data_IF_735545744710
#
_entry.id   IF_735545744710
#
_cell.length_a   1.000
_cell.length_b   1.000
_cell.length_c   1.000
_cell.angle_alpha   90.00
_cell.angle_beta   90.00
_cell.angle_gamma   90.00
#
_symmetry.space_group_name_H-M   'P 1'
#
loop_
_entity.id
_entity.type
_entity.pdbx_description
1 polymer ?
#
# COMPACT_ATOMS: atom_id res chain seq x y z
N UNK A 1 18.51 21.88 -17.79
CA UNK A 1 17.28 21.25 -18.08
C UNK A 1 17.04 20.84 -16.90
N UNK A 2 16.07 20.92 -16.24
CA UNK A 2 14.98 20.37 -14.60
C UNK A 2 15.15 18.69 -15.25
N UNK A 3 15.91 18.01 -14.88
CA UNK A 3 15.40 15.98 -14.84
C UNK A 3 14.35 16.02 -14.71
N UNK A 4 13.92 14.77 -15.68
CA UNK A 4 12.74 14.60 -15.71
C UNK A 4 12.51 12.85 -15.26
N UNK A 5 11.72 12.94 -13.83
CA UNK A 5 10.98 11.62 -13.89
C UNK A 5 9.58 11.02 -14.51
N UNK A 6 9.66 9.29 -15.27
CA UNK A 6 8.11 9.37 -15.74
C UNK A 6 7.97 8.24 -14.74
N UNK A 7 6.74 8.13 -14.07
CA UNK A 7 6.29 6.80 -13.04
C UNK A 7 5.03 6.38 -14.25
N UNK A 8 5.41 5.30 -14.85
CA UNK A 8 4.82 4.37 -14.94
C UNK A 8 3.88 2.96 -13.97
N UNK A 9 2.01 2.97 -14.26
CA UNK A 9 2.01 1.90 -13.35
C UNK A 9 0.22 2.04 -14.22
N UNK A 10 -0.37 0.63 -13.89
CA UNK A 10 -2.01 0.65 -14.32
C UNK A 10 -2.55 1.56 -14.19
N UNK A 11 -2.76 2.24 -13.06
CA UNK A 11 -3.41 3.17 -12.64
C UNK A 11 -2.26 3.81 -11.49
N UNK A 12 -2.79 5.19 -11.41
CA UNK A 12 -2.39 6.32 -10.34
C UNK A 12 -3.24 7.61 -9.90
N UNK A 13 -2.77 8.04 -8.90
CA UNK A 13 -3.60 9.18 -8.10
C UNK A 13 -4.83 8.84 -7.59
N UNK A 14 -5.74 7.13 -7.14
CA UNK A 14 -6.19 7.13 -6.73
C UNK A 14 -5.96 6.78 -4.75
N UNK A 15 -6.70 6.22 -4.32
CA UNK A 15 -6.26 6.04 -2.87
C UNK A 15 -6.32 4.17 -2.51
N UNK A 16 -5.50 3.35 -3.41
CA UNK A 16 -4.97 2.23 -3.50
C UNK A 16 -3.49 2.12 -3.17
N UNK A 17 -2.90 1.32 -2.02
CA UNK A 17 -1.86 1.48 -2.22
C UNK A 17 -0.35 1.69 -2.79
N UNK A 18 -0.68 1.34 -4.04
CA UNK A 18 0.33 1.68 -5.16
C UNK A 18 -0.11 3.36 -5.77
N UNK A 19 -0.72 3.55 -5.67
CA UNK A 19 -1.12 5.21 -5.98
C UNK A 19 -0.78 6.11 -5.04
N UNK A 20 -1.14 5.88 -3.42
CA UNK A 20 -0.39 6.47 -2.58
C UNK A 20 0.91 6.36 -2.34
N UNK A 21 1.60 5.01 -2.51
CA UNK A 21 3.44 5.19 -2.57
C UNK A 21 3.87 5.79 -3.60
N UNK A 22 2.93 5.73 -4.82
CA UNK A 22 3.47 6.93 -5.96
C UNK A 22 3.53 7.81 -5.77
N UNK A 23 2.89 8.98 -5.00
CA UNK A 23 2.93 9.86 -4.76
C UNK A 23 4.17 10.61 -4.01
N UNK A 24 4.37 9.64 -2.87
CA UNK A 24 5.24 9.90 -1.82
C UNK A 24 6.16 9.82 -2.60
N UNK A 25 6.69 8.98 -3.46
CA UNK A 25 7.54 8.89 -4.47
C UNK A 25 8.29 10.50 -5.38
N UNK A 26 7.24 10.42 -5.86
CA UNK A 26 6.74 11.61 -6.76
C UNK A 26 7.54 13.17 -5.99
N UNK A 27 6.93 13.20 -5.00
CA UNK A 27 7.20 14.42 -3.57
C UNK A 27 8.80 14.39 -3.60
N UNK A 28 9.06 13.00 -3.12
CA UNK A 28 10.76 13.09 -2.72
C UNK A 28 11.08 13.11 -3.76
N UNK A 29 11.31 12.92 -5.13
CA UNK A 29 12.03 13.05 -6.80
C UNK A 29 12.11 14.29 -6.96
N UNK A 30 10.89 14.99 -6.50
CA UNK A 30 10.47 16.97 -6.39
C UNK A 30 11.84 17.55 -5.37
N UNK A 31 11.50 16.62 -4.12
CA UNK A 31 13.04 17.21 -3.41
C UNK A 31 14.62 16.80 -3.87
N UNK A 32 14.59 16.14 -4.73
CA UNK A 32 15.80 15.69 -5.17
C UNK A 32 16.03 16.44 -6.67
N UNK A 33 14.84 17.49 -7.18
CA UNK A 33 14.92 18.02 -8.30
C UNK A 33 14.90 17.74 -8.93
N UNK A 34 13.99 16.73 -9.47
CA UNK A 34 13.49 15.89 -10.55
C UNK A 34 11.71 16.67 -10.85
N UNK A 35 11.55 17.37 -11.94
CA UNK A 35 10.26 17.30 -12.62
C UNK A 35 9.27 15.78 -12.35
N UNK A 36 8.52 15.42 -12.14
CA UNK A 36 7.52 14.13 -12.42
C UNK A 36 6.55 14.49 -13.10
N UNK A 37 6.16 13.43 -14.05
CA UNK A 37 5.29 13.10 -14.83
C UNK A 37 4.77 11.71 -14.68
N UNK A 38 3.42 11.55 -14.77
CA UNK A 38 2.77 10.38 -14.29
C UNK A 38 2.12 9.96 -16.01
N UNK A 39 2.38 8.56 -16.00
CA UNK A 39 2.01 7.70 -17.33
C UNK A 39 0.91 6.54 -16.79
N UNK A 40 -0.47 6.68 -16.97
CA UNK A 40 -1.13 5.22 -16.57
C UNK A 40 -2.22 5.05 -17.37
N UNK A 41 -2.82 3.52 -17.25
CA UNK A 41 -3.93 3.25 -17.72
C UNK A 41 -5.42 4.09 -17.59
N UNK A 42 -5.05 4.55 -15.71
CA UNK A 42 -6.19 5.37 -15.50
C UNK A 42 -5.70 6.54 -14.43
N UNK A 43 -5.65 7.73 -14.27
CA UNK A 43 -5.11 9.21 -13.53
C UNK A 43 -6.47 9.63 -12.53
N UNK A 44 -6.31 9.63 -10.92
CA UNK A 44 -7.41 9.72 -10.68
C UNK A 44 -7.24 11.13 -9.84
N UNK A 45 -8.22 12.00 -9.32
CA UNK A 45 -7.88 13.27 -9.16
C UNK A 45 -7.55 14.53 -9.84
N UNK A 46 -6.95 15.36 -9.67
CA UNK A 46 -6.47 16.56 -10.61
C UNK A 46 -4.99 16.45 -11.52
N UNK A 47 -4.98 15.71 -12.56
CA UNK A 47 -4.21 15.56 -13.00
C UNK A 47 -3.10 16.62 -13.16
N UNK A 48 -1.92 16.82 -13.42
CA UNK A 48 -0.89 17.56 -13.37
C UNK A 48 -0.69 17.69 -14.75
N UNK A 49 -0.36 18.83 -15.30
CA UNK A 49 -0.45 19.54 -16.81
C UNK A 49 0.26 18.81 -17.58
N UNK A 50 0.87 17.82 -17.48
CA UNK A 50 1.84 17.01 -17.95
C UNK A 50 1.87 15.24 -17.90
N UNK A 51 0.94 14.77 -17.15
CA UNK A 51 0.16 13.22 -17.17
C UNK A 51 -0.55 13.03 -18.52
N UNK A 52 0.10 11.37 -18.75
CA UNK A 52 -0.42 11.16 -20.33
C UNK A 52 -1.33 9.79 -19.46
N UNK A 53 -2.70 9.54 -19.95
CA UNK A 53 -3.32 8.63 -19.81
C UNK A 53 -3.53 7.43 -21.46
N UNK A 54 -2.99 6.87 -20.88
CA UNK A 54 -3.13 5.44 -22.29
C UNK A 54 -3.50 4.44 -21.71
N UNK A 55 -5.12 4.37 -22.14
CA UNK A 55 -6.31 3.54 -22.08
C UNK A 55 -5.73 1.31 -21.88
N UNK A 56 -4.90 1.59 -22.95
CA UNK A 56 -4.39 0.32 -22.88
C UNK A 56 -3.38 -0.39 -22.25
N UNK A 57 -2.98 0.51 -21.01
CA UNK A 57 -2.04 -0.24 -19.40
C UNK A 57 -2.93 -0.30 -18.61
N UNK A 58 -4.69 0.17 -18.65
CA UNK A 58 -4.95 0.22 -17.41
C UNK A 58 -5.69 -1.48 -17.14
N UNK A 59 -5.74 -1.91 -15.93
CA UNK A 59 -6.04 -3.45 -15.60
C UNK A 59 -6.94 -4.31 -16.37
N UNK A 60 -8.15 -3.48 -16.69
CA UNK A 60 -9.01 -3.87 -17.29
C UNK A 60 -9.06 -2.97 -18.82
N UNK A 61 -8.20 -2.98 -19.80
CA UNK A 61 -8.71 -2.39 -20.74
C UNK A 61 -9.80 -1.98 -21.09
N UNK A 62 -10.00 -0.99 -21.69
CA UNK A 62 -11.67 -0.82 -22.57
C UNK A 62 -11.09 -1.71 -23.71
N UNK A 63 -12.44 -2.79 -24.28
CA UNK A 63 -12.28 -3.33 -25.41
C UNK A 63 -12.01 -2.65 -26.68
N UNK A 64 -10.87 -3.00 -27.37
CA UNK A 64 -10.97 -2.35 -28.67
C UNK A 64 -11.90 -2.62 -29.49
N UNK A 65 -12.84 -1.62 -29.75
CA UNK A 65 -13.43 -1.85 -30.96
C UNK A 65 -12.63 -1.80 -32.31
N UNK A 66 -13.26 -2.84 -33.38
CA UNK A 66 -12.85 -3.09 -35.10
C UNK A 66 -12.20 -1.72 -35.32
N UNK A 67 -10.72 -1.88 -35.13
CA UNK A 67 -9.87 -0.25 -35.82
C UNK A 67 -9.04 0.44 -34.31
N UNK A 68 -10.15 0.58 -33.09
CA UNK A 68 -9.13 0.84 -32.44
C UNK A 68 -7.93 0.63 -31.66
N UNK A 69 -7.27 1.43 -31.80
CA UNK A 69 -5.82 1.25 -31.21
C UNK A 69 -6.18 1.99 -29.51
N UNK A 70 -6.31 0.87 -28.36
CA UNK A 70 -6.13 1.19 -27.11
C UNK A 70 -4.77 2.08 -26.55
N UNK A 71 -4.27 2.79 -27.30
CA UNK A 71 -3.04 3.13 -27.66
C UNK A 71 -1.55 2.84 -26.95
N UNK A 72 -1.70 1.10 -26.90
CA UNK A 72 -0.91 0.41 -25.94
C UNK A 72 0.28 0.28 -27.69
N UNK A 73 0.63 0.89 -28.39
CA UNK A 73 1.62 0.69 -29.21
C UNK A 73 2.66 1.24 -28.34
N UNK A 74 3.64 0.64 -29.26
CA UNK A 74 5.06 1.10 -28.39
C UNK A 74 5.85 2.75 -29.24
N UNK A 75 4.58 2.88 -29.90
CA UNK A 75 5.19 4.54 -30.54
C UNK A 75 4.93 5.26 -29.30
N UNK A 76 3.57 5.07 -29.10
CA UNK A 76 2.70 5.59 -28.15
C UNK A 76 3.59 5.82 -26.55
N UNK A 77 4.30 4.45 -26.15
CA UNK A 77 4.81 4.60 -25.19
C UNK A 77 6.11 4.81 -24.83
N UNK A 78 7.04 5.27 -26.32
CA UNK A 78 8.03 5.59 -26.45
C UNK A 78 8.24 7.15 -26.22
N UNK A 79 7.23 7.82 -26.79
CA UNK A 79 6.56 9.38 -26.95
C UNK A 79 6.14 9.12 -25.32
N UNK A 80 5.51 8.93 -24.16
CA UNK A 80 5.47 9.02 -23.40
C UNK A 80 6.72 9.26 -22.33
N UNK A 81 7.67 8.28 -22.52
CA UNK A 81 8.79 8.57 -21.83
C UNK A 81 10.18 9.08 -22.31
N UNK A 82 9.37 9.62 -23.46
CA UNK A 82 10.84 10.66 -24.13
C UNK A 82 10.88 11.83 -22.89
N UNK A 83 12.28 12.29 -23.24
CA UNK A 83 13.01 13.06 -22.69
C UNK A 83 13.11 12.36 -20.45
N UNK A 84 12.67 11.38 -20.28
CA UNK A 84 12.96 11.22 -19.38
C UNK A 84 14.38 10.50 -18.44
N UNK A 85 15.09 11.33 -17.66
CA UNK A 85 16.17 11.03 -16.78
C UNK A 85 15.94 9.73 -16.28
N UNK A 86 15.02 9.70 -15.71
CA UNK A 86 14.24 8.04 -15.17
C UNK A 86 13.04 7.35 -15.06
N UNK A 87 13.10 6.36 -15.51
CA UNK A 87 11.78 5.47 -15.81
C UNK A 87 11.82 5.02 -14.71
N UNK A 88 10.92 5.17 -13.59
CA UNK A 88 9.90 4.28 -12.88
C UNK A 88 8.75 3.46 -13.07
N UNK A 89 9.00 1.90 -13.22
CA UNK A 89 8.28 0.96 -13.45
C UNK A 89 7.52 0.73 -12.48
N UNK A 90 6.35 1.27 -11.18
CA UNK A 90 5.46 1.01 -10.27
C UNK A 90 4.70 -0.15 -10.57
N UNK A 91 5.16 -0.78 -9.85
CA UNK A 91 4.34 -2.28 -9.82
C UNK A 91 3.54 -3.34 -10.95
N UNK A 92 3.83 -2.23 -11.93
CA UNK A 92 3.02 -2.74 -13.81
C UNK A 92 4.18 -3.72 -14.16
N UNK A 93 5.59 -4.41 -14.08
CA UNK A 93 6.32 -5.30 -14.38
C UNK A 93 6.23 -6.68 -13.16
N UNK A 94 6.16 -6.06 -11.89
CA UNK A 94 6.12 -6.78 -10.54
C UNK A 94 4.88 -7.91 -10.88
N UNK A 95 3.75 -7.37 -10.69
CA UNK A 95 2.51 -8.29 -10.98
C UNK A 95 1.76 -7.80 -11.81
N UNK A 96 2.04 -8.82 -13.61
CA UNK A 96 1.51 -8.17 -14.41
C UNK A 96 -0.19 -8.45 -14.65
N UNK A 97 -1.36 -7.64 -13.95
CA UNK A 97 -2.92 -8.15 -14.25
C UNK A 97 -3.06 -7.71 -15.49
N UNK A 98 -2.06 -6.92 -16.73
CA UNK A 98 -2.49 -6.66 -17.50
C UNK A 98 -1.40 -7.53 -18.05
N UNK A 99 -0.84 -8.32 -19.33
CA UNK A 99 -0.12 -8.86 -19.24
C UNK A 99 0.72 -8.36 -20.90
N UNK A 100 -0.16 -7.75 -21.57
CA UNK A 100 0.05 -7.15 -22.70
C UNK A 100 0.41 -5.58 -22.77
N UNK A 101 0.05 -5.14 -21.32
CA UNK A 101 0.55 -3.64 -21.07
C UNK A 101 2.31 -3.49 -20.28
N UNK A 102 2.63 -5.15 -19.97
CA UNK A 102 3.45 -5.04 -18.71
C UNK A 102 4.40 -5.71 -19.80
N UNK A 103 4.45 -6.26 -20.65
CA UNK A 103 5.32 -6.85 -21.78
C UNK A 103 5.51 -5.78 -22.94
N UNK A 104 4.56 -4.92 -22.96
CA UNK A 104 4.84 -3.39 -23.93
C UNK A 104 5.50 -2.41 -23.31
N UNK A 105 5.59 -2.55 -21.85
CA UNK A 105 6.39 -1.82 -20.90
C UNK A 105 7.89 -2.35 -20.67
N UNK A 106 8.25 -3.65 -20.49
CA UNK A 106 9.01 -4.34 -20.45
C UNK A 106 10.00 -4.00 -21.76
N UNK A 107 9.54 -3.69 -23.04
CA UNK A 107 9.93 -3.60 -24.33
C UNK A 107 10.96 -2.15 -24.51
N UNK A 108 9.20 -1.73 -23.95
CA UNK A 108 10.17 -0.17 -24.23
C UNK A 108 11.26 0.71 -22.92
N UNK A 109 11.11 -0.30 -21.91
CA UNK A 109 11.85 0.34 -20.86
C UNK A 109 13.42 -0.92 -21.60
N UNK A 110 13.43 -1.61 -21.96
CA UNK A 110 14.63 -2.21 -22.44
C UNK A 110 15.05 -1.25 -23.35
N UNK A 111 14.72 -0.43 -24.33
CA UNK A 111 15.15 0.41 -25.66
C UNK A 111 15.79 1.84 -24.76
N UNK A 112 15.44 1.88 -23.59
CA UNK A 112 15.09 3.53 -22.63
C UNK A 112 16.69 3.66 -22.69
N UNK A 113 16.90 4.91 -23.13
CA UNK A 113 18.27 5.59 -22.95
C UNK A 113 18.85 6.03 -21.72
N UNK A 114 18.06 5.86 -20.96
CA UNK A 114 17.80 6.65 -18.89
C UNK A 114 17.75 5.53 -18.23
N UNK A 115 17.84 6.18 -17.09
CA UNK A 115 18.15 4.82 -15.82
C UNK A 115 16.51 4.37 -15.75
N UNK A 116 16.28 2.94 -15.66
CA UNK A 116 14.95 2.42 -15.19
C UNK A 116 15.36 1.70 -13.72
N UNK A 117 14.18 2.02 -13.09
CA UNK A 117 13.67 1.20 -12.02
C UNK A 117 12.44 0.25 -11.86
N UNK A 118 12.04 -0.34 -11.56
CA UNK A 118 11.49 -1.15 -11.34
C UNK A 118 11.01 -1.54 -9.90
N UNK A 119 10.11 -0.64 -9.35
CA UNK A 119 9.88 -0.99 -8.05
C UNK A 119 8.53 -1.94 -7.81
N UNK A 120 9.25 -2.66 -6.93
CA UNK A 120 8.06 -4.15 -6.97
C UNK A 120 7.30 -3.73 -5.36
N UNK A 121 5.83 -3.68 -5.23
CA UNK A 121 5.23 -3.90 -4.08
C UNK A 121 4.70 -5.68 -3.63
N UNK A 122 4.57 -6.22 -5.47
CA UNK A 122 4.25 -7.56 -4.87
C UNK A 122 4.91 -7.78 -6.09
N UNK A 123 5.52 -9.32 -5.59
CA UNK A 123 5.89 -10.01 -7.19
C UNK A 123 4.92 -11.43 -7.31
N UNK A 124 5.16 -11.70 -8.98
CA UNK A 124 4.38 -12.93 -9.85
C UNK A 124 4.23 -14.33 -8.69
N UNK A 125 5.25 -14.78 -7.98
CA UNK A 125 5.36 -15.84 -7.07
C UNK A 125 4.47 -15.76 -5.93
N UNK A 126 4.80 -14.66 -5.83
CA UNK A 126 3.51 -14.32 -4.37
C UNK A 126 2.23 -14.59 -4.62
N UNK A 127 1.99 -14.51 -5.85
CA UNK A 127 0.48 -14.32 -6.18
C UNK A 127 0.19 -15.51 -7.12
N UNK A 128 -0.57 -17.01 -6.13
CA UNK A 128 -0.31 -18.05 -6.82
C UNK A 128 -1.55 -18.35 -8.14
N UNK A 129 -2.06 -17.23 -8.73
CA UNK A 129 -2.20 -16.98 -10.03
C UNK A 129 -1.40 -16.89 -11.30
N UNK A 130 -0.58 -16.06 -10.82
CA UNK A 130 0.58 -15.72 -11.84
C UNK A 130 2.11 -16.17 -11.23
N UNK A 131 2.24 -17.18 -10.59
CA UNK A 131 2.93 -18.16 -10.33
C UNK A 131 4.16 -18.34 -11.63
N UNK A 132 3.16 -18.81 -12.60
CA UNK A 132 3.10 -18.93 -14.07
C UNK A 132 3.94 -18.01 -14.97
N UNK A 133 4.35 -16.90 -14.48
CA UNK A 133 4.58 -15.59 -15.39
C UNK A 133 6.32 -15.53 -14.31
N UNK A 134 6.47 -16.23 -13.71
CA UNK A 134 8.08 -15.57 -12.67
C UNK A 134 8.94 -16.02 -13.92
N UNK A 135 8.93 -16.65 -14.83
CA UNK A 135 10.43 -17.11 -16.17
C UNK A 135 10.32 -15.80 -16.30
N UNK A 136 9.29 -15.01 -16.92
CA UNK A 136 9.24 -13.27 -17.88
C UNK A 136 8.97 -11.96 -16.81
N UNK A 137 8.96 -11.93 -15.66
CA UNK A 137 8.48 -10.88 -14.56
C UNK A 137 9.38 -10.95 -13.61
N UNK A 138 9.68 -10.24 -12.67
CA UNK A 138 10.18 -9.13 -13.51
C UNK A 138 11.08 -9.19 -14.93
N UNK A 139 11.08 -8.21 -15.49
CA UNK A 139 11.99 -8.12 -16.83
C UNK A 139 13.14 -7.95 -16.84
N UNK A 140 14.18 -8.41 -16.92
CA UNK A 140 15.58 -8.43 -17.06
C UNK A 140 16.16 -7.25 -18.10
N UNK A 141 16.19 -6.14 -17.55
CA UNK A 141 16.77 -4.74 -18.25
C UNK A 141 18.22 -4.86 -17.69
N UNK A 142 19.12 -4.43 -18.53
CA UNK A 142 20.92 -4.41 -18.21
C UNK A 142 20.79 -2.86 -17.38
N UNK A 143 21.69 -2.76 -16.51
CA UNK A 143 21.51 -1.45 -15.87
C UNK A 143 20.35 -0.88 -14.87
N UNK A 144 19.30 -1.86 -14.99
CA UNK A 144 17.96 -1.79 -14.49
C UNK A 144 18.33 -2.03 -12.49
N UNK A 145 17.86 -1.13 -12.01
CA UNK A 145 17.62 -1.25 -10.49
C UNK A 145 16.30 -1.82 -10.13
N UNK A 146 15.73 -2.99 -8.94
CA UNK A 146 15.10 -3.48 -8.80
C UNK A 146 14.68 -2.84 -7.35
N UNK A 147 13.91 -2.39 -7.04
CA UNK A 147 13.89 -1.68 -5.67
C UNK A 147 12.17 -2.44 -5.27
N UNK A 148 12.50 -2.92 -3.93
CA UNK A 148 11.18 -3.91 -3.38
C UNK A 148 11.00 -3.02 -1.61
N UNK A 149 9.61 -2.69 -1.74
CA UNK A 149 9.43 -2.34 -0.76
C UNK A 149 9.35 -2.96 0.65
N UNK A 150 9.96 -4.69 0.66
CA UNK A 150 10.43 -5.03 2.02
C UNK A 150 11.21 -5.86 1.73
N UNK A 151 12.24 -6.68 2.72
CA UNK A 151 13.26 -7.59 2.80
C UNK A 151 12.77 -8.39 2.19
N UNK A 152 11.93 -9.47 2.25
CA UNK A 152 11.49 -10.97 1.86
C UNK A 152 11.14 -10.57 0.42
N UNK A 153 10.88 -9.94 -0.13
CA UNK A 153 10.53 -9.67 -1.36
C UNK A 153 12.14 -9.67 -2.04
N UNK A 154 13.29 -8.67 -1.69
CA UNK A 154 14.18 -8.51 -2.05
C UNK A 154 14.71 -9.80 -1.72
N UNK A 155 14.90 -10.57 -1.25
CA UNK A 155 15.90 -12.29 -0.94
C UNK A 155 15.15 -13.05 -2.03
N UNK A 156 14.08 -12.77 -2.17
CA UNK A 156 13.35 -14.15 -3.05
C UNK A 156 13.85 -13.24 -4.57
N UNK A 157 14.07 -12.00 -5.22
CA UNK A 157 14.46 -11.45 -5.81
C UNK A 157 16.27 -12.13 -6.43
N UNK A 158 16.88 -11.79 -5.19
CA UNK A 158 18.18 -12.10 -5.44
C UNK A 158 18.41 -13.37 -5.79
N UNK A 159 17.66 -14.51 -4.69
CA UNK A 159 17.70 -16.10 -4.72
C UNK A 159 17.26 -16.37 -6.51
N UNK A 160 16.49 -15.34 -7.27
CA UNK A 160 16.55 -15.81 -9.07
C UNK A 160 17.18 -14.99 -9.60
N UNK A 161 18.35 -14.34 -9.22
CA UNK A 161 19.71 -14.18 -9.89
C UNK A 161 19.66 -11.96 -10.34
N UNK A 162 18.06 -11.38 -9.56
CA UNK A 162 18.56 -10.30 -9.25
C UNK A 162 19.32 -9.81 -8.41
N UNK A 163 20.48 -9.76 -8.43
CA UNK A 163 21.72 -9.57 -7.52
C UNK A 163 21.64 -8.08 -6.92
N UNK A 164 21.38 -7.23 -7.62
CA UNK A 164 21.11 -5.70 -7.19
C UNK A 164 20.20 -5.10 -6.69
N UNK A 165 19.28 -6.94 -6.46
CA UNK A 165 17.93 -5.82 -6.04
C UNK A 165 18.29 -5.09 -4.41
N UNK A 166 17.94 -4.06 -4.48
CA UNK A 166 17.61 -3.67 -3.52
C UNK A 166 15.78 -3.34 -2.55
N UNK A 167 16.17 -2.72 -1.22
CA UNK A 167 14.81 -2.26 -0.24
C UNK A 167 14.82 -0.84 -0.21
N UNK A 168 13.90 -0.15 -0.37
CA UNK A 168 13.52 1.15 -0.02
C UNK A 168 11.58 0.98 0.28
N UNK A 169 11.86 0.48 2.01
CA UNK A 169 10.36 0.51 2.62
C UNK A 169 9.44 1.52 2.29
N UNK A 170 8.10 1.12 2.79
CA UNK A 170 7.27 2.67 2.42
C UNK A 170 7.48 3.56 3.33
N UNK A 171 7.29 4.67 3.21
CA UNK A 171 7.30 5.46 4.65
C UNK A 171 6.34 6.41 4.70
N UNK A 172 5.97 6.94 5.83
CA UNK A 172 4.56 7.69 6.67
C UNK A 172 5.14 8.69 7.22
N UNK A 173 4.04 10.26 6.41
CA UNK A 173 3.90 11.14 7.69
C UNK A 173 3.48 10.45 8.84
N UNK A 174 4.26 11.06 10.19
CA UNK A 174 4.22 10.31 11.36
C UNK A 174 3.70 11.58 12.80
N UNK A 175 3.17 12.57 12.04
CA UNK A 175 2.45 13.56 12.87
C UNK A 175 1.21 14.09 11.38
N UNK A 176 0.66 13.03 10.97
CA UNK A 176 -0.65 13.65 10.10
C UNK A 176 -1.44 14.33 10.67
N UNK A 177 -1.89 14.97 10.29
CA UNK A 177 -3.39 15.76 10.26
C UNK A 177 -4.44 15.30 10.59
N UNK A 178 -4.75 15.83 12.27
CA UNK A 178 -6.13 15.01 12.57
C UNK A 178 -7.09 14.76 12.34
N UNK A 179 -7.61 13.69 11.94
CA UNK A 179 -9.07 13.52 11.21
C UNK A 179 -10.12 14.23 12.35
N UNK A 180 -11.56 14.23 11.66
CA UNK A 180 -12.95 14.95 12.48
C UNK A 180 -13.64 13.17 13.15
N UNK A 181 -13.14 12.86 14.24
CA UNK A 181 -13.90 11.93 15.04
C UNK A 181 -15.41 12.04 15.41
N UNK A 182 -15.42 13.37 15.57
CA UNK A 182 -16.92 13.35 15.72
C UNK A 182 -18.21 13.35 14.94
N UNK A 183 -17.70 13.99 13.55
CA UNK A 183 -18.32 14.15 12.33
C UNK A 183 -18.65 12.66 11.92
N UNK A 184 -17.15 12.16 11.55
CA UNK A 184 -17.02 10.90 11.15
C UNK A 184 -17.92 9.83 11.57
N UNK A 185 -17.84 9.95 13.23
CA UNK A 185 -19.01 9.00 14.54
C UNK A 185 -20.87 8.83 13.76
N UNK A 186 -20.64 10.27 14.00
CA UNK A 186 -22.07 10.88 13.53
C UNK A 186 -22.32 10.15 11.98
N UNK A 187 -21.36 10.35 11.02
CA UNK A 187 -21.93 10.20 10.12
C UNK A 187 -22.04 8.30 9.89
N UNK A 188 -21.67 7.52 10.55
CA UNK A 188 -21.28 6.22 10.37
C UNK A 188 -22.59 5.67 11.47
N UNK A 189 -22.95 6.25 12.27
CA UNK A 189 -24.37 6.17 13.11
C UNK A 189 -23.52 5.51 14.55
N UNK A 190 -22.06 5.14 14.99
CA UNK A 190 -21.48 5.29 16.13
C UNK A 190 -22.07 6.46 17.33
N UNK A 191 -22.62 5.88 18.41
CA UNK A 191 -22.22 6.50 19.77
C UNK A 191 -20.99 6.58 20.39
N UNK A 192 -20.95 7.99 21.52
CA UNK A 192 -19.92 8.53 21.93
C UNK A 192 -19.18 6.78 22.39
N UNK A 193 -20.17 6.18 23.37
CA UNK A 193 -19.32 4.89 23.61
C UNK A 193 -19.33 3.43 23.16
N UNK A 194 -19.78 3.72 21.97
CA UNK A 194 -19.28 2.67 21.54
C UNK A 194 -17.80 2.36 21.20
N UNK A 195 -17.38 1.94 21.41
CA UNK A 195 -15.36 0.97 20.95
C UNK A 195 -15.80 0.28 19.50
N UNK A 196 -15.21 1.09 18.49
CA UNK A 196 -15.10 0.64 17.10
C UNK A 196 -13.89 0.17 16.91
N UNK A 197 -13.48 -1.11 16.46
CA UNK A 197 -12.85 -2.01 16.19
C UNK A 197 -12.81 -1.77 14.32
N UNK A 198 -11.63 -0.63 13.85
CA UNK A 198 -11.87 -0.48 12.44
C UNK A 198 -10.57 -1.39 11.91
N UNK A 199 -11.34 -2.30 10.58
CA UNK A 199 -10.28 -2.71 9.56
C UNK A 199 -10.04 -1.85 8.78
N UNK A 200 -8.71 -1.41 8.42
CA UNK A 200 -8.34 -0.38 6.97
C UNK A 200 -8.35 -1.01 5.93
N UNK A 201 -8.95 -2.00 5.03
CA UNK A 201 -9.15 -2.92 4.25
C UNK A 201 -10.20 -3.17 3.21
N UNK A 202 -9.82 -3.34 1.85
CA UNK A 202 -11.44 -3.92 1.17
C UNK A 202 -11.69 -5.24 1.53
N UNK A 203 -13.16 -5.60 1.66
CA UNK A 203 -13.66 -6.67 1.62
C UNK A 203 -13.16 -8.02 0.54
N UNK A 204 -12.16 -8.81 0.73
CA UNK A 204 -11.68 -9.48 -0.34
C UNK A 204 -11.00 -10.49 0.23
N UNK A 205 -11.03 -11.74 0.46
CA UNK A 205 -10.15 -13.11 0.74
C UNK A 205 -9.13 -12.43 1.55
N UNK A 206 -7.75 -12.33 1.10
CA UNK A 206 -7.26 -12.51 1.77
C UNK A 206 -6.87 -11.07 2.72
N UNK A 207 -7.88 -10.27 3.11
CA UNK A 207 -8.32 -9.16 4.22
C UNK A 207 -8.76 -9.81 4.88
N UNK A 208 -9.28 -10.95 4.93
CA UNK A 208 -9.79 -12.12 5.92
C UNK A 208 -10.58 -11.50 6.98
N UNK A 209 -11.81 -10.70 6.60
CA UNK A 209 -12.78 -9.99 7.32
C UNK A 209 -13.52 -11.09 8.06
N UNK A 210 -14.10 -12.95 8.10
CA UNK A 210 -14.06 -13.62 9.38
C UNK A 210 -12.82 -13.33 10.44
N UNK A 211 -11.60 -13.42 10.45
CA UNK A 211 -10.57 -13.14 10.91
C UNK A 211 -10.82 -12.14 11.72
N UNK A 212 -11.18 -10.76 11.70
CA UNK A 212 -11.57 -9.61 12.35
C UNK A 212 -13.23 -9.71 12.90
N UNK A 213 -14.19 -10.47 12.74
CA UNK A 213 -15.23 -10.88 12.94
C UNK A 213 -14.70 -11.44 14.71
N UNK A 214 -13.93 -12.54 14.09
CA UNK A 214 -13.20 -13.95 15.33
C UNK A 214 -12.59 -12.99 16.50
N UNK A 215 -11.93 -12.09 15.73
CA UNK A 215 -11.04 -11.63 16.92
C UNK A 215 -12.01 -10.60 17.65
N UNK A 216 -13.27 -10.09 16.81
CA UNK A 216 -13.75 -9.15 17.56
C UNK A 216 -14.77 -9.88 18.65
N UNK A 217 -15.24 -10.78 18.52
CA UNK A 217 -15.92 -11.34 19.27
C UNK A 217 -15.64 -12.69 20.82
N UNK A 218 -14.04 -12.83 20.25
CA UNK A 218 -13.36 -12.79 21.42
C UNK A 218 -12.88 -11.61 22.14
N UNK A 219 -12.11 -10.64 21.65
CA UNK A 219 -12.23 -9.51 22.55
C UNK A 219 -13.46 -8.97 23.32
N UNK A 220 -14.76 -9.16 22.73
CA UNK A 220 -15.89 -8.96 23.31
C UNK A 220 -16.19 -9.98 24.33
N UNK A 221 -15.84 -11.12 24.55
CA UNK A 221 -15.95 -12.15 25.33
C UNK A 221 -14.93 -11.88 26.43
N UNK A 222 -13.79 -10.97 26.72
CA UNK A 222 -13.35 -11.10 27.33
C UNK A 222 -13.13 -9.54 27.85
N UNK A 223 -13.63 -8.85 27.37
CA UNK A 223 -14.05 -7.41 27.73
C UNK A 223 -15.56 -7.31 27.61
N UNK A 224 -16.71 -7.62 28.64
CA UNK A 224 -18.49 -7.33 28.06
C UNK A 224 -18.65 -6.14 27.88
N UNK A 225 -17.69 -5.39 29.19
CA UNK A 225 -18.47 -4.21 28.90
C UNK A 225 -18.57 -3.11 27.95
N UNK A 226 -17.51 -3.20 27.04
CA UNK A 226 -17.00 -2.66 25.91
C UNK A 226 -18.36 -2.75 25.01
N UNK A 227 -19.46 -1.87 24.14
CA UNK A 227 -20.20 -1.81 22.94
C UNK A 227 -19.40 -1.94 22.36
N UNK A 228 -18.96 -3.37 21.89
CA UNK A 228 -17.96 -3.59 20.67
C UNK A 228 -18.62 -3.10 19.39
N UNK A 229 -17.95 -2.64 18.34
CA UNK A 229 -18.74 -2.42 16.66
C UNK A 229 -17.28 -2.79 16.03
N UNK A 230 -18.00 -3.71 14.74
CA UNK A 230 -16.45 -3.71 13.65
C UNK A 230 -16.89 -2.77 12.76
N UNK A 231 -16.09 -2.25 12.16
CA UNK A 231 -15.81 -1.39 11.22
C UNK A 231 -15.01 -1.59 10.20
N UNK A 232 -15.62 -1.94 8.83
CA UNK A 232 -15.09 -2.19 7.71
C UNK A 232 -14.82 -1.34 7.02
N UNK A 233 -13.92 -0.75 6.97
CA UNK A 233 -13.53 0.54 5.68
C UNK A 233 -13.78 0.63 4.33
N UNK A 234 -13.89 -0.68 3.41
CA UNK A 234 -14.05 -0.80 1.81
C UNK A 234 -15.01 -1.71 1.45
N UNK A 235 -15.70 -1.38 0.51
CA UNK A 235 -16.74 -2.41 -0.47
C UNK A 235 -15.97 -3.74 -0.34
N UNK A 236 -16.63 -5.09 -1.08
CA UNK A 236 -16.31 -5.98 -1.34
C UNK A 236 -16.15 -6.22 -2.63
N UNK A 237 -14.89 -6.01 -3.45
CA UNK A 237 -13.96 -6.72 -4.94
C UNK A 237 -13.81 -7.90 -4.79
N UNK A 238 -13.09 -8.23 -5.99
CA UNK A 238 -12.76 -9.71 -6.41
C UNK A 238 -14.30 -10.71 -6.22
N UNK A 239 -15.24 -10.69 -6.47
CA UNK A 239 -16.82 -11.48 -6.05
C UNK A 239 -17.06 -11.57 -5.00
N UNK A 240 -16.30 -10.74 -3.63
CA UNK A 240 -16.65 -11.41 -2.42
C UNK A 240 -17.89 -11.03 -1.58
N UNK A 241 -18.86 -10.13 -2.34
CA UNK A 241 -19.74 -9.32 -1.96
C UNK A 241 -20.89 -10.39 -1.47
N UNK A 242 -21.35 -11.68 -1.78
CA UNK A 242 -21.87 -12.70 -1.23
C UNK A 242 -21.54 -13.35 -0.26
N UNK A 243 -19.59 -13.16 0.35
CA UNK A 243 -19.57 -14.07 1.20
C UNK A 243 -19.48 -12.42 2.29
N UNK A 244 -19.08 -11.83 2.51
CA UNK A 244 -19.31 -10.29 3.43
C UNK A 244 -20.95 -10.57 3.39
N UNK A 245 -21.57 -10.42 2.91
CA UNK A 245 -23.56 -10.29 3.04
C UNK A 245 -23.71 -11.93 4.28
N UNK A 246 -23.24 -13.03 3.87
CA UNK A 246 -23.47 -13.80 5.12
C UNK A 246 -22.82 -13.89 6.06
N UNK A 247 -21.58 -12.86 6.03
CA UNK A 247 -20.61 -12.78 7.48
C UNK A 247 -21.83 -11.27 7.92
N UNK A 248 -22.13 -11.05 7.26
CA UNK A 248 -22.91 -9.79 8.50
C UNK A 248 -24.18 -10.29 8.75
N UNK A 249 -25.08 -10.93 8.00
CA UNK A 249 -25.79 -12.07 8.49
C UNK A 249 -25.71 -12.95 9.61
N UNK A 250 -24.91 -13.17 10.02
CA UNK A 250 -24.28 -13.89 10.87
C UNK A 250 -23.32 -13.57 12.01
N UNK A 251 -23.39 -12.21 12.03
CA UNK A 251 -22.74 -11.15 13.04
C UNK A 251 -23.41 -11.19 14.55
N UNK A 252 -22.63 -11.62 15.63
CA UNK A 252 -23.14 -11.36 16.73
C UNK A 252 -22.48 -10.02 16.88
N UNK A 253 -21.73 -8.88 16.33
CA UNK A 253 -21.21 -8.06 16.52
C UNK A 253 -21.87 -7.17 15.60
N UNK A 254 -22.35 -5.93 15.89
CA UNK A 254 -22.68 -5.17 14.91
C UNK A 254 -21.44 -4.71 13.78
N UNK A 255 -21.82 -4.86 12.65
CA UNK A 255 -20.96 -3.86 11.55
C UNK A 255 -21.25 -3.66 10.87
N UNK A 256 -20.17 -2.33 10.53
CA UNK A 256 -20.48 -0.94 9.47
C UNK A 256 -19.86 -1.42 8.59
N UNK A 257 -20.32 -1.06 7.57
CA UNK A 257 -19.38 -1.06 6.15
C UNK A 257 -19.34 0.24 5.41
N UNK A 258 -18.18 1.04 4.93
CA UNK A 258 -18.38 2.18 4.62
C UNK A 258 -16.96 3.07 4.77
N UNK A 259 -16.78 3.80 3.48
CA UNK A 259 -15.17 4.32 3.77
C UNK A 259 -15.58 5.96 4.08
N UNK A 260 -14.30 6.33 5.16
CA UNK A 260 -14.50 7.68 5.84
C UNK A 260 -13.98 8.61 4.19
N UNK A 261 -14.43 9.71 4.15
CA UNK A 261 -13.64 10.76 3.24
C UNK A 261 -11.95 10.68 3.22
N UNK A 262 -11.46 10.26 4.47
CA UNK A 262 -10.29 10.71 4.56
C UNK A 262 -9.60 9.47 5.51
N UNK A 263 -8.68 8.72 5.67
CA UNK A 263 -7.69 7.88 5.77
C UNK A 263 -7.72 8.60 7.71
N UNK A 264 -7.22 9.44 7.88
CA UNK A 264 -7.34 10.15 9.36
C UNK A 264 -8.59 10.39 9.49
N UNK A 265 -9.73 10.23 9.26
CA UNK A 265 -11.20 10.82 9.84
C UNK A 265 -11.38 9.13 10.60
N UNK A 266 -11.03 8.45 9.36
CA UNK A 266 -11.33 6.66 10.09
C UNK A 266 -10.35 6.55 11.47
N UNK A 267 -9.32 6.91 11.31
CA UNK A 267 -8.27 6.33 12.17
C UNK A 267 -8.85 7.29 13.63
N UNK A 268 -9.08 8.95 13.98
CA UNK A 268 -9.68 9.16 14.45
C UNK A 268 -11.21 8.73 15.27
N UNK A 269 -11.65 8.02 14.28
CA UNK A 269 -13.42 8.00 14.79
C UNK A 269 -12.91 6.36 15.76
N UNK A 270 -11.79 5.75 15.30
CA UNK A 270 -11.90 4.60 15.55
C UNK A 270 -10.76 4.24 17.07
N UNK A 271 -11.16 3.38 17.77
CA UNK A 271 -10.55 3.06 19.44
C UNK A 271 -9.52 1.71 19.04
N UNK A 272 -9.95 0.97 18.22
CA UNK A 272 -8.60 -0.12 17.90
C UNK A 272 -8.31 -0.63 16.44
N UNK A 273 -7.55 -1.07 15.57
CA UNK A 273 -7.10 -1.04 14.72
C UNK A 273 -7.05 -2.47 14.28
N UNK A 274 -7.86 -3.50 13.99
CA UNK A 274 -7.78 -4.83 13.27
C UNK A 274 -7.04 -5.09 12.00
N UNK A 275 -6.02 -5.35 11.91
CA UNK A 275 -5.37 -5.80 10.74
C UNK A 275 -5.48 -7.67 10.32
N UNK A 276 -6.39 -8.20 9.94
CA UNK A 276 -6.40 -9.50 9.90
C UNK A 276 -5.88 -10.05 8.51
N UNK A 277 -4.85 -9.15 7.71
CA UNK A 277 -4.52 -9.79 6.57
C UNK A 277 -3.60 -10.96 6.66
N UNK A 278 -4.16 -11.96 6.23
CA UNK A 278 -3.07 -13.07 5.59
C UNK A 278 -1.77 -13.09 4.63
N UNK A 279 -1.86 -11.50 3.71
CA UNK A 279 -0.66 -10.95 3.47
C UNK A 279 -0.66 -10.20 2.89
N UNK A 280 0.43 -9.07 2.97
CA UNK A 280 0.54 -7.73 2.70
C UNK A 280 2.14 -7.83 1.95
N UNK A 281 1.91 -6.62 0.83
CA UNK A 281 3.55 -6.76 0.72
C UNK A 281 4.44 -5.51 1.84
N UNK A 282 3.62 -5.02 2.24
CA UNK A 282 4.31 -3.92 3.33
C UNK A 282 3.30 -4.30 4.44
N UNK A 283 2.16 -3.21 4.77
CA UNK A 283 1.15 -3.74 5.34
C UNK A 283 1.14 -2.29 6.46
N UNK A 284 0.81 -1.15 5.04
CA UNK A 284 1.02 0.22 5.71
C UNK A 284 -0.39 0.52 6.91
N UNK A 285 -1.87 -0.19 6.78
CA UNK A 285 -2.47 0.32 8.06
C UNK A 285 -1.49 0.33 9.74
N UNK A 286 -0.66 -0.83 9.72
CA UNK A 286 0.14 -1.01 10.91
C UNK A 286 0.41 0.61 11.25
N UNK A 287 1.67 1.12 10.15
CA UNK A 287 2.17 2.14 10.49
C UNK A 287 1.06 3.42 10.82
N UNK A 288 0.40 3.41 9.56
CA UNK A 288 -0.78 4.42 9.87
C UNK A 288 -1.66 3.93 11.18
N UNK A 289 -1.62 3.49 11.92
CA UNK A 289 -1.97 3.31 13.14
C UNK A 289 -1.78 3.50 14.32
N UNK A 290 -0.14 3.79 13.98
CA UNK A 290 0.86 4.35 15.03
C UNK A 290 0.74 5.42 15.07
N UNK A 291 0.70 6.05 13.56
CA UNK A 291 1.03 7.46 13.35
C UNK A 291 -0.34 8.32 13.78
N UNK A 292 -1.56 7.88 13.59
CA UNK A 292 -2.68 8.12 13.85
C UNK A 292 -3.11 8.01 15.60
N UNK A 293 -2.04 7.42 16.46
CA UNK A 293 -1.92 6.79 17.94
C UNK A 293 -2.62 5.94 18.39
N UNK A 294 -3.32 4.68 17.63
CA UNK A 294 -4.59 4.04 17.85
C UNK A 294 -3.60 2.66 18.03
N UNK A 295 -3.32 1.63 18.82
CA UNK A 295 -3.30 0.30 18.72
C UNK A 295 -3.49 -0.45 17.69
N UNK A 296 -2.76 -1.40 17.01
CA UNK A 296 -2.95 -2.70 16.14
C UNK A 296 -3.05 -3.83 16.23
N UNK A 297 -4.07 -4.19 16.35
CA UNK A 297 -3.78 -5.89 16.21
C UNK A 297 -4.14 -6.70 14.89
N UNK A 298 -2.89 -7.31 14.99
CA UNK A 298 -2.35 -7.67 13.48
C UNK A 298 -2.25 -9.11 13.37
N UNK A 299 -2.96 -9.60 11.92
CA UNK A 299 -2.32 -11.04 11.99
C UNK A 299 -0.55 -11.37 11.86
N UNK A 300 0.03 -12.28 12.36
CA UNK A 300 0.94 -12.63 11.66
C UNK A 300 1.83 -12.94 10.11
N UNK A 301 1.43 -11.86 9.37
CA UNK A 301 1.93 -12.18 8.01
C UNK A 301 3.11 -11.95 8.00
N UNK A 302 3.88 -12.48 6.79
CA UNK A 302 5.10 -12.77 6.77
C UNK A 302 5.82 -11.78 7.12
N UNK A 303 5.70 -10.35 6.14
CA UNK A 303 6.40 -8.98 6.01
C UNK A 303 5.91 -8.45 7.55
N UNK A 304 4.80 -8.81 8.44
CA UNK A 304 4.34 -7.94 9.90
C UNK A 304 6.02 -8.51 10.62
N UNK A 305 7.15 -9.44 10.33
CA UNK A 305 8.21 -9.46 11.57
C UNK A 305 9.61 -8.14 10.99
N UNK A 306 9.34 -7.83 9.45
CA UNK A 306 10.12 -6.75 9.51
C UNK A 306 9.86 -5.25 10.33
N UNK A 307 8.57 -5.02 10.17
CA UNK A 307 7.80 -3.62 11.06
C UNK A 307 8.35 -3.99 12.50
N UNK A 308 7.85 -5.27 12.76
CA UNK A 308 8.22 -5.32 14.48
C UNK A 308 9.65 -5.61 14.82
N UNK A 309 10.45 -5.95 13.54
CA UNK A 309 11.82 -5.71 14.04
C UNK A 309 12.51 -4.30 13.66
N UNK A 310 11.70 -3.26 13.53
CA UNK A 310 12.53 -2.23 13.67
C UNK A 310 11.92 -1.69 15.66
N UNK A 311 11.08 -2.23 15.99
CA UNK A 311 11.06 -2.32 17.47
C UNK A 311 9.48 -1.93 17.72
N UNK A 312 8.70 -1.79 16.25
CA UNK A 312 7.37 -1.14 16.98
C UNK A 312 6.08 -2.20 17.67
N UNK A 313 5.54 -1.77 18.39
CA UNK A 313 4.88 -3.09 19.03
C UNK A 313 3.83 -2.82 18.13
N UNK A 314 2.99 -4.19 17.88
CA UNK A 314 1.57 -4.70 17.34
C UNK A 314 1.26 -5.68 18.14
N UNK A 315 -0.46 -5.53 18.68
CA UNK A 315 -0.94 -7.29 19.39
C UNK A 315 -1.23 -8.20 17.94
N UNK A 316 -0.91 -9.23 18.40
CA UNK A 316 -1.71 -10.34 17.41
C UNK A 316 -3.31 -10.36 18.01
N UNK A 317 -3.46 -10.56 16.51
CA UNK A 317 -5.14 -10.92 16.22
C UNK A 317 -5.14 -12.48 17.02
N UNK A 318 -4.19 -13.10 17.24
CA UNK A 318 -4.53 -14.58 17.78
C UNK A 318 -4.30 -14.35 19.44
N UNK A 319 -4.02 -13.13 19.68
CA UNK A 319 -3.97 -12.97 21.12
C UNK A 319 -4.98 -11.82 21.75
N UNK A 320 -6.14 -11.97 21.76
CA UNK A 320 -7.37 -10.96 22.12
C UNK A 320 -7.02 -10.83 23.38
N UNK A 321 -6.61 -11.93 24.52
CA UNK A 321 -6.14 -11.33 25.84
C UNK A 321 -5.35 -10.14 26.23
N UNK A 322 -4.12 -10.51 25.05
CA UNK A 322 -2.97 -9.02 25.15
C UNK A 322 -3.59 -7.83 25.17
N UNK A 323 -4.70 -7.68 24.35
CA UNK A 323 -5.22 -5.97 23.70
C UNK A 323 -6.09 -5.94 24.88
N UNK A 324 -6.74 -7.55 25.66
CA UNK A 324 -8.05 -6.54 26.62
C UNK A 324 -7.20 -6.11 27.88
N UNK A 325 -6.23 -6.94 28.07
CA UNK A 325 -5.15 -6.09 29.18
C UNK A 325 -4.93 -4.75 29.22
N UNK A 326 -4.14 -4.42 27.65
CA UNK A 326 -4.00 -2.84 27.26
C UNK A 326 -5.26 -2.12 27.20
N UNK A 327 -5.96 -2.61 27.19
CA UNK A 327 -7.35 -1.50 27.11
C UNK A 327 -7.79 -1.57 28.93
N UNK A 328 -7.24 -2.66 29.83
CA UNK A 328 -7.79 -2.29 31.02
C UNK A 328 -6.47 -0.84 31.88
N UNK A 329 -5.54 -1.20 30.76
CA UNK A 329 -3.95 -0.11 31.62
C UNK A 329 -4.79 1.09 31.51
N UNK A 330 -4.32 1.86 32.54
CA UNK A 330 -4.48 3.47 32.62
C UNK A 330 -4.29 4.14 31.19
N UNK A 331 -4.77 5.63 31.20
CA UNK A 331 -4.39 5.89 29.98
C UNK A 331 -3.47 6.33 30.18
N UNK A 332 -2.48 6.98 30.97
CA UNK A 332 -0.95 7.17 31.05
C UNK A 332 0.23 6.24 30.96
N UNK A 333 -0.27 4.68 30.71
CA UNK A 333 0.17 3.82 30.18
C UNK A 333 0.19 3.77 28.81
N UNK A 334 -0.98 3.42 28.49
CA UNK A 334 -1.18 3.93 27.10
C UNK A 334 -0.90 4.96 26.30
N UNK A 335 -0.96 5.74 26.79
CA UNK A 335 -0.32 7.51 26.13
C UNK A 335 1.43 6.74 25.89
N UNK A 336 2.34 6.37 26.71
CA UNK A 336 3.37 5.90 26.93
C UNK A 336 3.54 5.00 25.73
N UNK A 337 3.04 3.66 25.79
CA UNK A 337 3.20 2.83 24.77
C UNK A 337 2.77 3.48 23.12
N UNK A 338 1.57 4.20 23.30
CA UNK A 338 1.92 5.40 21.69
C UNK A 338 2.98 6.45 21.56
N UNK A 339 3.34 7.09 22.42
CA UNK A 339 4.91 7.79 22.20
C UNK A 339 6.41 6.95 22.07
N UNK A 340 6.12 6.06 22.52
CA UNK A 340 7.29 4.73 22.35
C UNK A 340 7.11 4.49 20.96
N UNK A 341 6.36 3.99 20.40
CA UNK A 341 5.40 3.24 19.09
C UNK A 341 5.97 4.40 17.60
N UNK A 342 5.23 5.57 18.10
CA UNK A 342 5.80 7.09 17.06
C UNK A 342 7.07 7.07 17.07
N UNK A 343 7.64 7.49 18.24
CA UNK A 343 9.34 7.28 18.43
C UNK A 343 10.06 6.48 17.49
N UNK A 344 9.37 5.21 17.59
CA UNK A 344 10.46 3.38 16.83
C UNK A 344 9.76 4.03 15.40
N UNK A 345 9.13 4.25 15.06
CA UNK A 345 8.16 4.17 13.65
C UNK A 345 9.31 5.47 13.00
N UNK A 346 9.20 6.36 13.85
CA UNK A 346 10.02 7.37 12.88
C UNK A 346 11.72 7.01 12.72
N UNK A 347 12.20 6.51 13.68
CA UNK A 347 13.03 6.15 13.10
C UNK A 347 13.59 5.10 11.89
N UNK A 348 12.74 4.21 11.67
CA UNK A 348 12.84 3.55 10.29
C UNK A 348 11.87 3.97 9.16
N UNK A 349 10.68 4.77 9.42
CA UNK A 349 9.57 5.04 8.28
C UNK A 349 9.07 5.84 8.17
N UNK A 350 10.25 7.36 8.75
CA UNK A 350 9.70 8.64 8.67
C UNK A 350 9.62 9.63 6.98
N UNK A 351 8.68 9.40 6.64
CA UNK A 351 8.39 10.03 5.01
C UNK A 351 9.74 11.28 4.72
N UNK A 352 9.96 11.80 5.81
CA UNK A 352 10.59 13.12 5.64
C UNK A 352 12.50 12.18 5.24
N UNK A 353 12.34 11.30 5.44
CA UNK A 353 13.89 10.54 5.39
C UNK A 353 13.70 9.72 3.70
N UNK A 354 12.30 9.66 2.85
CA UNK A 354 12.34 8.88 1.70
C UNK A 354 13.25 10.05 0.65
N UNK A 355 13.20 11.09 0.52
CA UNK A 355 14.19 11.42 -0.11
C UNK A 355 15.71 10.76 -0.28
N UNK A 356 16.16 11.23 1.14
CA UNK A 356 17.81 10.24 1.12
C UNK A 356 17.79 8.53 0.87
N UNK A 357 16.90 8.59 1.28
CA UNK A 357 16.73 6.84 0.80
C UNK A 357 16.74 6.26 -0.52
N UNK A 358 15.94 6.94 -1.29
CA UNK A 358 16.29 6.95 -2.66
C UNK A 358 17.40 7.45 -3.22
N UNK A 359 18.07 9.18 -3.18
CA UNK A 359 19.23 9.39 -3.03
C UNK A 359 20.62 8.40 -2.61
N UNK A 360 20.71 8.08 -1.63
CA UNK A 360 21.75 7.28 -0.99
C UNK A 360 21.47 5.50 -1.95
N UNK A 361 20.23 4.89 -2.21
CA UNK A 361 20.09 3.56 -3.02
C UNK A 361 20.21 4.20 -4.83
N UNK A 362 19.83 5.07 -5.15
CA UNK A 362 20.50 5.61 -6.38
C UNK A 362 21.94 5.21 -6.72
N UNK A 363 23.04 6.48 -5.54
CA UNK A 363 24.33 6.50 -6.00
C UNK A 363 24.43 5.45 -5.52
N UNK A 364 24.06 4.49 -4.84
CA UNK A 364 25.09 2.77 -4.89
C UNK A 364 25.09 2.13 -5.80
N UNK A 365 24.01 2.38 -6.78
CA UNK A 365 23.71 1.37 -7.52
C UNK A 365 24.54 2.18 -8.82
N UNK A 366 25.62 3.30 -8.32
CA UNK A 366 26.03 3.87 -9.47
C UNK A 366 25.64 5.19 -10.41
N UNK A 367 24.42 5.33 -10.19
CA UNK A 367 23.83 6.51 -10.37
C UNK A 367 23.98 7.61 -9.79
N UNK A 368 24.89 8.33 -9.91
CA UNK A 368 25.66 9.17 -9.14
C UNK A 368 25.89 10.15 -9.97
N UNK A 369 25.84 11.49 -9.72
CA UNK A 369 25.50 12.59 -10.29
C UNK A 369 24.43 12.77 -11.41
N UNK A 370 23.42 13.29 -11.07
CA UNK A 370 22.15 13.89 -12.28
C UNK A 370 22.59 15.43 -13.04
#
# INVERSE_FOLDING_TARGET
MARQAVTVSFRLGGDDGVSVEARKWEWALRELGFETRRVAGEIEGAGERNDVVIPGLAIDPPSSGPGGSDGLDPGNLRRAFEGADLLIVDNLCSLPLNLDAARAVARVAREHGGRVCFRHHDLPWQRRHLTHLEADFPPRVDGALHATINLRSRRELQARGYADAVTIHNYFDLDPPAGDRTATRKQFGFVDDDFVLFQPARAIERKNVPGALRFAQQLHGLASDLPLRLWLSGPAEDGYAPVLDRIIERARIPITVGRAPRAGDAYAASDLVVFPSTWEGFGNPVIESIAYRRACAAYPYPVLAEIVAAGVRVFSTQQPEAVARFLAEPPSVRERFFDANVKRARISFSLADLPGAIDETFAAHGWIAW
#
